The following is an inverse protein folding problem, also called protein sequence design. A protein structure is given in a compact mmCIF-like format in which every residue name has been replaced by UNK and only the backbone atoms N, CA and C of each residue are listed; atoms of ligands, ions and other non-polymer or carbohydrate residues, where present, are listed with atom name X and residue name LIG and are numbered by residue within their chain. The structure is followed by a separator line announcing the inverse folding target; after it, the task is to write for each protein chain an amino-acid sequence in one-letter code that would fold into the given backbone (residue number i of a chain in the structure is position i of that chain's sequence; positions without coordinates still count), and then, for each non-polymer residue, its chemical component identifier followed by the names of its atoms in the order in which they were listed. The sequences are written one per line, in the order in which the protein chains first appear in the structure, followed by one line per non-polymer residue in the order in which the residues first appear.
data_IF_357400270148
#
_entry.id   IF_357400270148
#
_cell.length_a   1.000
_cell.length_b   1.000
_cell.length_c   1.000
_cell.angle_alpha   90.00
_cell.angle_beta   90.00
_cell.angle_gamma   90.00
#
_symmetry.space_group_name_H-M   'P 1'
#
loop_
_entity.id
_entity.type
_entity.pdbx_description
1 polymer ?
#
# COMPACT_ATOMS: atom_id res chain seq x y z
N UNK A 1 -22.06 15.57 10.62
CA UNK A 1 -21.64 14.60 10.78
C UNK A 1 -21.93 14.27 8.88
N UNK A 2 -20.96 13.02 8.71
CA UNK A 2 -20.73 12.69 7.48
C UNK A 2 -20.13 13.28 6.43
N UNK A 3 -18.68 13.27 6.54
CA UNK A 3 -17.67 13.35 5.51
C UNK A 3 -17.45 11.87 5.34
N UNK A 4 -18.37 11.08 4.66
CA UNK A 4 -18.31 9.44 4.30
C UNK A 4 -19.19 9.15 3.49
N UNK A 5 -19.02 9.10 1.98
CA UNK A 5 -19.34 8.56 1.19
C UNK A 5 -18.65 8.86 -0.23
N UNK A 6 -18.69 9.98 -0.26
CA UNK A 6 -18.36 10.23 -1.84
C UNK A 6 -16.43 10.79 -2.15
N UNK A 7 -15.76 10.50 -0.96
CA UNK A 7 -14.32 10.33 -1.01
C UNK A 7 -13.65 9.19 -1.59
N UNK A 8 -14.25 8.10 -1.52
CA UNK A 8 -14.42 6.74 -2.20
C UNK A 8 -14.34 6.54 -3.68
N UNK A 9 -15.17 7.31 -4.22
CA UNK A 9 -15.50 7.55 -5.32
C UNK A 9 -14.71 8.17 -6.36
N UNK A 10 -13.81 9.29 -5.91
CA UNK A 10 -12.77 9.31 -6.27
C UNK A 10 -11.69 9.11 -7.28
N UNK A 11 -10.94 7.99 -6.25
CA UNK A 11 -10.15 7.07 -6.07
C UNK A 11 -10.85 6.21 -7.81
N UNK A 12 -12.21 5.87 -7.92
CA UNK A 12 -12.12 5.08 -9.48
C UNK A 12 -11.62 6.06 -10.22
N UNK A 13 -11.56 7.59 -10.79
CA UNK A 13 -11.87 8.56 -11.69
C UNK A 13 -9.87 8.83 -11.30
N UNK A 14 -9.15 8.80 -10.65
CA UNK A 14 -7.48 8.90 -11.29
C UNK A 14 -7.10 7.75 -11.87
N UNK A 15 -7.46 8.04 -13.15
CA UNK A 15 -7.11 7.01 -14.58
C UNK A 15 -5.52 7.11 -14.48
N UNK A 16 -4.76 5.72 -13.98
CA UNK A 16 -3.79 5.72 -14.03
C UNK A 16 -3.14 5.18 -15.96
N UNK A 17 -2.54 5.88 -16.55
CA UNK A 17 -2.31 5.62 -18.02
C UNK A 17 -1.86 4.20 -18.25
N UNK A 18 -2.45 3.23 -18.92
CA UNK A 18 -2.51 1.99 -19.20
C UNK A 18 -1.15 2.36 -20.14
N UNK A 19 0.00 2.01 -19.54
CA UNK A 19 0.95 2.15 -19.54
C UNK A 19 2.63 2.48 -18.92
N UNK A 20 2.30 2.61 -17.55
CA UNK A 20 3.69 2.03 -16.78
C UNK A 20 4.18 0.43 -16.38
N UNK A 21 5.23 0.39 -16.49
CA UNK A 21 5.29 -1.13 -16.10
C UNK A 21 5.23 -2.04 -14.89
N UNK A 22 4.16 -2.72 -15.80
CA UNK A 22 3.44 -3.47 -15.03
C UNK A 22 3.39 -4.35 -13.84
N UNK A 23 4.37 -4.32 -13.33
CA UNK A 23 4.39 -5.21 -12.04
C UNK A 23 5.67 -4.12 -10.98
N UNK A 24 5.43 -3.65 -9.77
CA UNK A 24 6.50 -3.21 -8.93
C UNK A 24 6.72 -4.89 -8.27
N UNK A 25 7.67 -4.97 -8.21
CA UNK A 25 8.55 -5.93 -7.85
C UNK A 25 7.88 -5.97 -5.94
N UNK A 26 8.08 -7.66 -5.42
CA UNK A 26 7.59 -7.62 -4.53
C UNK A 26 8.31 -6.65 -3.36
N UNK A 27 9.98 -6.96 -3.49
CA UNK A 27 10.79 -5.86 -2.63
C UNK A 27 10.94 -4.34 -2.97
N UNK A 28 10.31 -4.09 -3.93
CA UNK A 28 9.98 -2.79 -3.89
C UNK A 28 8.78 -2.47 -3.03
N UNK A 29 7.81 -2.90 -3.55
CA UNK A 29 6.55 -2.39 -2.67
C UNK A 29 7.17 -3.08 -1.05
N UNK A 30 7.67 -3.65 -0.86
CA UNK A 30 8.16 -4.07 1.37
C UNK A 30 9.06 -2.77 1.39
N UNK A 31 9.87 -2.35 0.82
CA UNK A 31 10.62 -1.04 0.99
C UNK A 31 9.75 -0.07 0.85
N UNK A 32 8.94 0.18 -0.33
CA UNK A 32 8.01 1.70 0.05
C UNK A 32 6.87 1.36 1.49
N UNK A 33 6.33 0.22 1.58
CA UNK A 33 5.57 0.16 2.89
C UNK A 33 6.14 0.63 4.10
N UNK A 34 7.34 -0.27 4.08
CA UNK A 34 8.92 0.10 5.62
C UNK A 34 9.38 1.76 5.92
N UNK A 35 9.26 2.43 4.94
CA UNK A 35 8.67 3.95 4.65
C UNK A 35 7.93 4.58 5.22
N UNK A 36 6.35 3.82 5.35
CA UNK A 36 5.33 4.36 5.33
C UNK A 36 5.10 3.95 7.26
N UNK A 37 5.71 2.98 7.27
CA UNK A 37 5.55 2.12 8.80
C UNK A 37 6.97 2.72 9.88
N UNK A 38 7.91 3.60 9.17
CA UNK A 38 8.46 5.06 9.94
C UNK A 38 7.94 5.78 10.20
N UNK A 39 6.97 6.33 9.60
CA UNK A 39 5.99 7.63 9.58
C UNK A 39 5.99 8.31 8.72
N UNK A 40 6.64 8.37 7.49
CA UNK A 40 6.76 9.11 6.58
C UNK A 40 5.40 9.16 5.75
N UNK A 41 5.48 10.55 5.64
CA UNK A 41 3.77 10.63 4.78
C UNK A 41 3.51 10.49 3.77
N UNK A 42 2.05 9.46 3.40
CA UNK A 42 2.10 8.83 2.58
C UNK A 42 1.60 9.65 1.27
N UNK A 43 1.77 11.40 1.16
CA UNK A 43 1.23 11.97 0.48
C UNK A 43 3.06 12.61 0.01
N UNK A 44 3.67 12.68 0.81
CA UNK A 44 5.43 12.56 0.29
C UNK A 44 5.73 11.58 -0.73
N UNK A 45 5.28 10.22 -0.05
CA UNK A 45 6.06 9.13 -0.93
C UNK A 45 4.94 8.97 -2.03
N UNK A 46 3.87 9.45 -2.07
CA UNK A 46 3.13 8.77 -3.29
C UNK A 46 3.68 10.11 -4.62
N UNK A 47 4.16 11.00 -3.86
CA UNK A 47 4.42 11.74 -5.09
C UNK A 47 5.90 11.43 -5.94
N UNK A 48 6.40 11.16 -5.06
CA UNK A 48 8.34 10.43 -5.10
C UNK A 48 7.97 9.17 -6.00
N UNK A 49 7.27 8.80 -5.44
CA UNK A 49 7.11 7.08 -6.54
C UNK A 49 6.03 7.17 -7.75
N UNK A 50 5.21 8.26 -7.30
CA UNK A 50 3.80 7.84 -8.75
C UNK A 50 2.83 7.15 -7.97
N UNK A 51 2.58 6.91 -7.00
CA UNK A 51 2.04 6.04 -6.45
C UNK A 51 0.45 6.37 -5.79
N UNK A 52 -0.29 6.17 -6.33
CA UNK A 52 -1.89 6.85 -5.44
C UNK A 52 -1.91 6.47 -4.20
N UNK A 53 -1.97 7.47 -2.86
CA UNK A 53 -2.26 6.83 -1.58
C UNK A 53 -2.80 5.63 -1.66
N UNK A 54 -4.08 5.68 -2.17
CA UNK A 54 -5.01 4.32 -1.82
C UNK A 54 -4.25 3.06 -1.87
N UNK A 55 -3.55 3.13 -3.14
CA UNK A 55 -2.52 1.74 -3.27
C UNK A 55 -1.47 1.36 -2.50
N UNK A 56 -0.97 2.71 -1.67
CA UNK A 56 0.15 2.67 -0.67
C UNK A 56 -0.37 2.41 0.18
N UNK A 57 -1.67 2.57 0.76
CA UNK A 57 -2.36 2.13 2.07
C UNK A 57 -2.85 0.54 1.68
N UNK A 58 -3.26 0.10 0.52
CA UNK A 58 -3.61 -1.55 0.02
C UNK A 58 -2.02 -2.60 0.44
N UNK A 59 -0.65 -1.58 -0.21
CA UNK A 59 0.19 -2.35 -0.10
C UNK A 59 0.50 -2.39 1.33
N UNK A 60 0.46 -1.32 2.01
CA UNK A 60 0.41 -1.40 3.72
C UNK A 60 -0.63 -2.78 4.45
N UNK A 61 -1.83 -2.85 4.06
CA UNK A 61 -2.84 -3.51 4.66
C UNK A 61 -2.19 -5.11 4.22
N UNK A 62 -1.61 -5.53 2.66
CA UNK A 62 -0.96 -6.95 2.45
C UNK A 62 0.22 -7.11 3.04
N UNK A 63 0.99 -6.26 3.16
CA UNK A 63 1.99 -6.44 3.98
C UNK A 63 2.08 -7.07 5.26
N UNK A 64 1.32 -6.35 5.85
CA UNK A 64 0.81 -6.26 7.68
C UNK A 64 0.48 -8.03 7.59
N UNK A 65 -0.74 -7.85 6.76
CA UNK A 65 -1.25 -9.64 6.56
C UNK A 65 -0.42 -10.85 6.02
N UNK A 66 0.31 -10.52 5.58
CA UNK A 66 1.54 -11.25 4.96
C UNK A 66 2.28 -11.53 6.13
N UNK A 67 2.85 -10.24 6.99
CA UNK A 67 3.75 -10.43 8.31
C UNK A 67 3.42 -11.25 9.03
N UNK A 68 2.03 -10.97 9.68
CA UNK A 68 1.00 -11.56 10.51
C UNK A 68 0.67 -13.14 10.47
N UNK A 69 0.97 -13.82 8.75
CA UNK A 69 0.95 -14.93 8.83
C UNK A 69 1.73 -15.95 8.66
N UNK A 70 3.22 -15.14 8.49
CA UNK A 70 4.23 -15.47 8.57
C UNK A 70 4.57 -16.01 10.14
N UNK A 71 4.36 -14.73 10.98
CA UNK A 71 4.67 -15.11 12.77
C UNK A 71 3.60 -16.32 12.81
N UNK A 72 2.26 -16.46 12.39
CA UNK A 72 1.45 -18.17 12.90
C UNK A 72 2.17 -18.98 12.62
N UNK A 73 2.93 -19.21 11.64
CA UNK A 73 3.86 -20.47 10.86
C UNK A 73 4.94 -20.98 11.60
N UNK A 74 5.22 -19.97 12.93
CA UNK A 74 6.51 -20.61 13.42
C UNK A 74 5.88 -21.37 15.00
N UNK A 75 4.72 -21.40 15.62
CA UNK A 75 4.05 -21.94 16.19
C UNK A 75 3.64 -23.31 15.60
N UNK A 76 4.52 -24.19 14.66
CA UNK A 76 4.34 -25.56 14.90
C UNK A 76 5.78 -26.18 16.02
N UNK A 77 5.13 -26.65 17.23
CA UNK A 77 5.61 -27.48 17.93
C UNK A 77 6.47 -29.07 16.96
N UNK A 78 7.29 -29.29 16.64
CA UNK A 78 7.81 -30.21 16.44
C UNK A 78 7.98 -31.23 17.99
#
# INVERSE_FOLDING_TARGET
MSRSAKEQDLAKSCGWPEGLPKRWSAQRKAEVVLRLLRGEDIGEVSREIRVAPPELERWRREFLDGGQQGLKKKNRPG
#
